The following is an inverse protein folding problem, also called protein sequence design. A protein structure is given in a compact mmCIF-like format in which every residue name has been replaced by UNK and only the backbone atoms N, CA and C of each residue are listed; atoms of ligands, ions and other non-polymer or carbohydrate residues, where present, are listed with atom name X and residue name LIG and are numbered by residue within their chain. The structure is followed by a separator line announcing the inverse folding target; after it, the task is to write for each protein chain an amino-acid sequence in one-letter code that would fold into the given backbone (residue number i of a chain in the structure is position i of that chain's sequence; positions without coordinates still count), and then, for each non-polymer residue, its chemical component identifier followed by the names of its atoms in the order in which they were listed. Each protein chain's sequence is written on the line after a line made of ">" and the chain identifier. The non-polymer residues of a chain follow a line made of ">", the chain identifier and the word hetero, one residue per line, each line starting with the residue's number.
data_IF_968978582089
#
_entry.id   IF_968978582089
#
_cell.length_a   1.000
_cell.length_b   1.000
_cell.length_c   1.000
_cell.angle_alpha   90.00
_cell.angle_beta   90.00
_cell.angle_gamma   90.00
#
_symmetry.space_group_name_H-M   'P 1'
#
loop_
_entity.id
_entity.type
_entity.pdbx_description
1 polymer ?
#
# COMPACT_ATOMS: atom_id res chain seq x y z
N UNK A 1 15.69 8.84 9.25
CA UNK A 1 16.31 10.04 8.10
C UNK A 1 15.48 10.93 8.99
N UNK A 2 16.37 11.84 8.89
CA UNK A 2 15.60 13.05 9.72
C UNK A 2 14.78 13.71 8.59
N UNK A 3 13.61 15.03 9.15
CA UNK A 3 12.80 15.76 8.46
C UNK A 3 13.70 16.44 6.99
N UNK A 4 14.76 17.08 7.10
CA UNK A 4 15.92 17.88 6.52
C UNK A 4 16.22 16.75 5.41
N UNK A 5 16.67 15.70 5.14
CA UNK A 5 16.89 14.53 4.93
C UNK A 5 15.64 14.09 3.69
N UNK A 6 14.48 13.99 4.52
CA UNK A 6 13.39 13.77 3.73
C UNK A 6 12.67 14.81 2.62
N UNK A 7 12.96 16.03 3.37
CA UNK A 7 12.55 17.32 2.07
C UNK A 7 13.39 17.52 1.38
N UNK A 8 14.92 17.17 1.62
CA UNK A 8 16.31 17.35 0.26
C UNK A 8 15.55 16.07 -0.99
N UNK A 9 15.46 15.29 -0.36
CA UNK A 9 15.18 13.78 -0.97
C UNK A 9 14.00 14.12 -2.18
N UNK A 10 13.05 15.14 -2.04
CA UNK A 10 11.66 15.69 -2.92
C UNK A 10 12.18 17.30 -3.36
N UNK A 11 13.43 17.48 -3.51
CA UNK A 11 14.15 18.25 -4.62
C UNK A 11 14.26 18.13 -5.92
N UNK A 12 13.60 18.60 -6.86
CA UNK A 12 13.88 17.84 -8.31
C UNK A 12 15.52 17.53 -8.24
N UNK A 13 16.23 18.44 -8.61
CA UNK A 13 17.52 17.67 -8.59
C UNK A 13 18.43 17.76 -7.83
N UNK A 14 18.36 17.77 -6.19
CA UNK A 14 19.11 17.36 -5.26
C UNK A 14 18.12 15.94 -4.96
N UNK A 15 17.06 15.75 -4.95
CA UNK A 15 16.65 14.28 -4.37
C UNK A 15 17.01 13.20 -5.99
N UNK A 16 16.69 13.55 -7.06
CA UNK A 16 17.74 12.63 -7.99
C UNK A 16 18.95 12.54 -7.67
N UNK A 17 19.68 13.44 -7.06
CA UNK A 17 21.03 13.20 -6.77
C UNK A 17 21.32 11.96 -5.84
N UNK A 18 21.08 12.41 -4.57
CA UNK A 18 20.62 11.90 -3.74
C UNK A 18 20.23 10.20 -3.71
N UNK A 19 18.81 10.53 -4.46
CA UNK A 19 18.08 8.84 -4.99
C UNK A 19 19.02 7.69 -5.31
N UNK A 20 19.80 8.69 -6.56
CA UNK A 20 21.18 7.82 -7.13
C UNK A 20 22.39 7.70 -6.34
N UNK A 21 22.52 8.39 -5.43
CA UNK A 21 23.51 7.78 -4.38
C UNK A 21 22.66 7.06 -3.24
N UNK A 22 21.57 6.44 -3.26
CA UNK A 22 21.33 5.33 -1.80
C UNK A 22 20.90 6.42 -0.60
N UNK A 23 21.03 7.61 -0.72
CA UNK A 23 20.35 8.53 0.53
C UNK A 23 19.17 8.87 0.59
N UNK A 24 17.96 8.77 -0.49
CA UNK A 24 16.39 8.87 -0.27
C UNK A 24 15.91 7.09 -0.77
N UNK A 25 15.28 6.70 0.93
CA UNK A 25 15.04 5.90 1.33
C UNK A 25 12.92 6.50 0.84
N UNK A 26 12.52 5.80 -0.21
CA UNK A 26 10.91 6.28 -0.18
C UNK A 26 10.17 6.27 1.45
N UNK A 27 9.43 7.61 1.04
CA UNK A 27 8.74 7.48 2.53
C UNK A 27 7.78 6.69 3.02
N UNK A 28 8.21 5.30 3.20
CA UNK A 28 7.03 4.40 3.32
C UNK A 28 7.14 4.06 4.67
N UNK A 29 5.35 4.72 5.22
CA UNK A 29 5.21 4.37 6.77
C UNK A 29 4.34 3.13 7.06
N UNK A 30 4.28 2.19 5.98
CA UNK A 30 3.94 0.94 6.69
C UNK A 30 5.51 -0.15 6.65
N UNK A 31 5.98 -0.54 6.98
CA UNK A 31 7.38 -1.19 6.92
C UNK A 31 6.87 -3.07 6.77
N UNK A 32 7.08 -3.82 5.45
CA UNK A 32 6.67 -5.03 5.48
C UNK A 32 5.40 -5.77 6.20
N UNK A 33 4.30 -5.05 5.74
CA UNK A 33 2.96 -5.28 6.80
C UNK A 33 2.71 -6.82 5.50
N UNK A 34 3.02 -7.55 5.77
CA UNK A 34 2.54 -9.32 4.93
C UNK A 34 1.28 -9.16 5.55
N UNK A 35 0.45 -9.35 4.84
CA UNK A 35 -1.17 -10.06 4.95
C UNK A 35 -1.70 -10.95 4.34
N UNK A 36 -2.36 -11.63 4.74
CA UNK A 36 -3.21 -12.88 4.30
C UNK A 36 -5.10 -12.56 4.53
N UNK A 37 -4.97 -11.76 2.71
CA UNK A 37 -6.87 -11.27 2.35
C UNK A 37 -7.48 -12.67 2.18
N UNK A 38 -6.99 -13.86 2.84
CA UNK A 38 -8.08 -15.24 2.50
C UNK A 38 -9.22 -15.11 3.47
N UNK A 39 -8.55 -14.29 4.65
CA UNK A 39 -9.16 -14.30 6.28
C UNK A 39 -9.92 -12.79 6.11
N UNK A 40 -10.97 -13.17 6.21
CA UNK A 40 -12.63 -11.74 6.46
C UNK A 40 -11.43 -11.48 8.02
N UNK A 41 -11.50 -10.32 8.21
CA UNK A 41 -11.54 -9.48 9.32
C UNK A 41 -10.06 -8.85 9.45
N UNK A 42 -9.99 -8.71 10.86
CA UNK A 42 -8.39 -8.18 11.72
C UNK A 42 -7.33 -8.94 11.08
N UNK A 43 -6.25 -7.87 9.71
CA UNK A 43 -5.07 -8.20 9.54
C UNK A 43 -4.12 -8.10 9.97
N UNK A 44 -3.95 -7.09 10.45
CA UNK A 44 -2.53 -6.39 10.51
C UNK A 44 -2.64 -5.11 11.71
N UNK A 45 -2.23 -4.88 12.44
CA UNK A 45 -1.57 -3.89 13.36
C UNK A 45 -0.11 -3.39 13.61
N UNK A 46 -0.02 -2.12 13.20
CA UNK A 46 2.10 -1.33 13.50
C UNK A 46 1.64 -0.26 13.85
N UNK A 47 2.39 0.03 14.78
CA UNK A 47 2.76 1.43 15.07
C UNK A 47 3.31 2.01 13.83
N UNK A 48 2.77 3.08 13.54
CA UNK A 48 3.50 3.70 12.22
C UNK A 48 4.45 5.31 12.70
N UNK A 49 5.58 5.60 11.66
CA UNK A 49 5.93 6.84 12.21
C UNK A 49 6.19 7.95 10.74
N UNK A 50 4.87 8.41 10.62
CA UNK A 50 4.67 9.61 9.74
C UNK A 50 5.76 10.80 10.07
N UNK A 51 6.45 10.90 9.14
CA UNK A 51 7.93 12.38 9.18
C UNK A 51 7.55 13.52 9.20
N UNK A 52 6.63 13.45 8.33
CA UNK A 52 5.92 14.74 7.65
C UNK A 52 4.64 14.84 6.89
N UNK A 53 3.88 15.66 7.28
CA UNK A 53 2.68 16.08 6.43
C UNK A 53 2.65 15.69 5.37
N UNK A 54 1.86 14.95 4.40
CA UNK A 54 1.90 14.30 3.06
C UNK A 54 0.26 13.65 2.71
N UNK A 55 0.76 13.68 1.84
CA UNK A 55 -0.50 12.59 1.26
C UNK A 55 0.65 11.23 1.10
N UNK A 56 -0.58 10.46 0.98
CA UNK A 56 0.23 8.69 1.30
C UNK A 56 -0.65 7.87 0.35
N UNK A 57 0.29 7.33 -1.00
CA UNK A 57 -0.43 6.35 -1.57
C UNK A 57 -0.57 5.14 -1.03
N UNK A 58 -1.75 4.05 -1.04
CA UNK A 58 -1.98 3.02 -0.39
C UNK A 58 -2.03 1.90 -2.09
N UNK A 59 -0.48 0.60 -1.46
CA UNK A 59 -0.79 -0.27 -2.54
C UNK A 59 -0.90 -1.57 -1.92
N UNK A 60 -1.32 -2.34 -3.20
CA UNK A 60 -1.38 -3.66 -2.13
C UNK A 60 -0.29 -4.60 -3.70
N UNK A 61 0.99 -5.20 -2.96
CA UNK A 61 1.81 -6.25 -4.02
C UNK A 61 1.49 -7.29 -3.64
N UNK A 62 1.74 -8.44 -4.72
CA UNK A 62 1.84 -9.95 -4.36
C UNK A 62 2.76 -10.42 -4.78
N UNK A 63 3.64 -10.98 -3.74
CA UNK A 63 4.96 -11.93 -3.78
C UNK A 63 4.93 -13.19 -3.98
N UNK A 64 5.39 -13.15 -5.37
CA UNK A 64 4.51 -15.09 -5.12
C UNK A 64 5.90 -15.61 -4.75
N UNK A 65 5.66 -16.95 -4.30
CA UNK A 65 6.88 -18.16 -3.58
C UNK A 65 7.75 -18.01 -5.21
N UNK A 66 7.29 -19.11 -5.63
CA UNK A 66 8.28 -19.06 -7.50
C UNK A 66 8.28 -17.70 -8.06
N UNK A 67 9.23 -17.50 -8.60
CA UNK A 67 9.91 -16.81 -9.65
C UNK A 67 8.70 -17.14 -10.77
N UNK A 68 8.47 -17.96 -11.11
CA UNK A 68 7.29 -18.28 -12.50
C UNK A 68 6.27 -17.75 -12.40
N UNK A 69 5.70 -16.39 -13.06
CA UNK A 69 4.65 -15.43 -12.88
C UNK A 69 3.86 -15.89 -13.69
N UNK A 70 2.43 -16.53 -13.46
CA UNK A 70 1.58 -17.10 -14.70
C UNK A 70 0.57 -15.97 -14.81
N UNK A 71 0.17 -15.07 -13.68
CA UNK A 71 -1.05 -14.06 -13.60
C UNK A 71 -0.48 -13.14 -13.27
N UNK A 72 -0.90 -11.74 -13.86
CA UNK A 72 -0.66 -10.08 -13.11
C UNK A 72 -1.99 -10.33 -12.18
N UNK A 73 -1.57 -9.44 -10.80
CA UNK A 73 -2.55 -9.26 -10.03
C UNK A 73 -3.56 -8.71 -10.53
N UNK A 74 -2.59 -7.60 -11.24
CA UNK A 74 -3.84 -6.56 -11.28
C UNK A 74 -5.20 -7.06 -12.84
N UNK A 75 -4.28 -7.53 -13.69
CA UNK A 75 -5.35 -8.48 -14.54
C UNK A 75 -6.35 -8.96 -13.83
N UNK A 76 -6.41 -9.92 -12.68
CA UNK A 76 -7.02 -10.79 -11.81
C UNK A 76 -8.14 -9.56 -11.46
N UNK A 77 -7.76 -8.84 -11.06
CA UNK A 77 -8.65 -7.95 -9.77
C UNK A 77 -9.60 -7.09 -10.67
N UNK A 78 -8.58 -6.59 -11.63
CA UNK A 78 -9.22 -5.64 -12.67
C UNK A 78 -9.62 -5.69 -14.09
N UNK A 79 -9.55 -6.89 -14.43
CA UNK A 79 -10.58 -7.56 -15.73
C UNK A 79 -11.65 -7.70 -15.62
N UNK A 80 -12.50 -7.61 -16.84
CA UNK A 80 -13.74 -7.55 -16.58
C UNK A 80 -14.30 -8.90 -17.46
N UNK A 81 -13.59 -10.06 -17.50
CA UNK A 81 -14.26 -11.16 -17.98
C UNK A 81 -14.26 -11.95 -17.06
N UNK A 82 -15.36 -11.67 -16.36
CA UNK A 82 -16.43 -12.59 -15.82
C UNK A 82 -17.34 -13.63 -16.67
N UNK A 83 -17.08 -14.87 -15.99
CA UNK A 83 -18.18 -15.80 -16.27
C UNK A 83 -19.71 -15.01 -15.47
N UNK A 84 -20.75 -15.43 -16.61
CA UNK A 84 -22.09 -14.89 -16.08
C UNK A 84 -22.67 -15.38 -14.85
N UNK A 85 -22.95 -15.00 -13.61
CA UNK A 85 -22.95 -14.82 -12.56
C UNK A 85 -22.15 -15.01 -11.56
N UNK A 86 -20.80 -14.93 -11.89
CA UNK A 86 -19.34 -14.92 -10.56
C UNK A 86 -19.55 -13.41 -10.17
N UNK A 87 -19.57 -13.56 -9.06
CA UNK A 87 -19.39 -12.04 -8.27
C UNK A 87 -17.57 -11.96 -8.45
N UNK A 88 -16.63 -10.87 -8.81
CA UNK A 88 -15.59 -9.84 -8.98
C UNK A 88 -15.22 -10.43 -7.32
N UNK A 89 -13.98 -10.69 -8.05
CA UNK A 89 -12.84 -10.75 -6.68
C UNK A 89 -12.49 -9.44 -6.55
N UNK A 90 -12.89 -8.93 -5.29
CA UNK A 90 -12.80 -7.70 -5.44
C UNK A 90 -11.53 -7.89 -3.34
N UNK A 91 -10.48 -6.97 -3.77
CA UNK A 91 -9.95 -6.81 -1.94
C UNK A 91 -10.25 -5.66 -2.11
N UNK A 92 -11.00 -5.57 -0.77
CA UNK A 92 -11.75 -4.27 0.03
C UNK A 92 -11.31 -4.52 1.35
N UNK A 93 -10.76 -3.71 1.75
CA UNK A 93 -9.95 -3.32 3.32
C UNK A 93 -10.31 -2.13 3.88
N UNK A 94 -10.67 -2.06 4.86
CA UNK A 94 -10.82 -0.64 6.13
C UNK A 94 -9.12 -0.44 6.60
N UNK A 95 -8.75 1.02 6.61
CA UNK A 95 -7.09 1.03 7.26
C UNK A 95 -8.29 2.07 8.08
N UNK A 96 -7.88 1.49 10.03
CA UNK A 96 -8.22 2.55 10.86
C UNK A 96 -6.99 3.00 11.03
N UNK A 97 -6.58 4.25 11.00
CA UNK A 97 -5.44 5.33 11.72
C UNK A 97 -6.09 5.86 13.23
N UNK A 98 -4.94 5.07 14.53
CA UNK A 98 -4.98 5.39 15.73
C UNK A 98 -4.19 6.45 16.27
N UNK A 99 -4.55 6.74 17.22
CA UNK A 99 -3.45 7.45 17.76
C UNK A 99 -2.77 7.13 18.68
N UNK A 100 -1.44 7.04 19.82
CA UNK A 100 -0.85 6.08 20.70
C UNK A 100 -1.71 5.76 21.64
N UNK A 101 -2.82 6.77 21.98
CA UNK A 101 -4.08 5.96 23.20
C UNK A 101 -4.98 5.31 22.66
N UNK A 102 -5.43 5.57 21.49
CA UNK A 102 -6.06 4.21 20.88
C UNK A 102 -7.11 5.14 19.84
N UNK A 103 -7.40 6.48 20.17
CA UNK A 103 -8.64 7.28 19.98
C UNK A 103 -8.10 7.15 18.03
N UNK A 104 -9.19 7.04 17.67
CA UNK A 104 -9.42 7.14 16.23
C UNK A 104 -9.45 8.34 15.78
N UNK A 105 -8.38 8.57 14.61
CA UNK A 105 -8.05 9.72 13.85
C UNK A 105 -8.82 9.59 12.83
N UNK A 106 -8.40 8.34 11.68
CA UNK A 106 -9.32 8.47 10.75
C UNK A 106 -9.90 6.94 10.43
N UNK A 107 -10.86 6.62 9.76
CA UNK A 107 -11.21 5.59 9.48
C UNK A 107 -11.43 5.56 7.51
N UNK A 108 -10.86 4.53 6.79
CA UNK A 108 -10.74 5.22 5.25
C UNK A 108 -11.17 3.74 4.76
N UNK A 109 -11.93 3.40 3.71
CA UNK A 109 -12.20 2.65 3.16
C UNK A 109 -11.85 2.10 1.82
N UNK A 110 -11.13 1.33 1.69
CA UNK A 110 -10.12 1.31 0.16
C UNK A 110 -10.28 -0.21 -0.64
N UNK A 111 -10.88 0.53 -2.23
CA UNK A 111 -11.10 -0.39 -3.17
C UNK A 111 -10.00 -0.42 -4.33
N UNK A 112 -9.77 -1.45 -4.77
CA UNK A 112 -9.12 -1.18 -5.94
C UNK A 112 -9.21 -0.27 -7.17
N UNK A 113 -7.97 0.21 -7.32
CA UNK A 113 -7.68 1.39 -8.52
C UNK A 113 -7.30 0.81 -10.09
N UNK A 114 -8.63 0.69 -10.40
CA UNK A 114 -8.38 -0.06 -11.56
C UNK A 114 -8.29 0.97 -13.38
N UNK A 115 -8.70 2.28 -12.76
CA UNK A 115 -8.47 3.16 -13.68
C UNK A 115 -6.77 3.13 -14.03
N UNK A 116 -5.96 3.20 -13.68
CA UNK A 116 -4.47 2.95 -13.51
C UNK A 116 -3.62 1.83 -13.44
N UNK A 117 -2.68 1.35 -14.28
CA UNK A 117 -1.88 0.11 -14.19
C UNK A 117 -0.82 1.06 -13.43
N UNK A 118 -0.69 0.73 -12.31
CA UNK A 118 0.56 1.21 -11.72
C UNK A 118 1.88 0.19 -11.53
N UNK A 119 2.65 0.90 -11.80
CA UNK A 119 4.13 -0.35 -11.67
C UNK A 119 3.83 -1.49 -11.12
N UNK A 120 3.62 -1.93 -12.44
CA UNK A 120 4.35 -3.21 -13.04
C UNK A 120 2.98 -4.69 -12.59
N UNK A 121 3.18 -5.77 -13.00
CA UNK A 121 2.04 -7.16 -12.59
C UNK A 121 1.49 -7.23 -11.63
N UNK A 122 1.91 -7.24 -10.28
CA UNK A 122 1.75 -7.76 -9.19
C UNK A 122 1.39 -6.57 -8.09
N UNK A 123 1.38 -5.33 -8.59
CA UNK A 123 0.87 -4.11 -7.57
C UNK A 123 -0.35 -3.46 -7.70
N UNK A 124 -1.18 -3.46 -6.87
CA UNK A 124 -2.59 -2.18 -7.65
C UNK A 124 -2.61 -1.24 -6.50
N UNK A 125 -2.80 -0.22 -7.02
CA UNK A 125 -3.48 0.87 -5.82
C UNK A 125 -4.63 1.08 -5.66
N UNK A 126 -4.65 1.83 -4.33
CA UNK A 126 -6.25 1.32 -3.77
C UNK A 126 -6.69 3.17 -3.19
N UNK A 127 -5.45 4.05 -3.78
CA UNK A 127 -6.19 5.16 -3.05
C UNK A 127 -4.58 6.22 -2.50
N UNK A 128 -5.38 7.13 -1.73
CA UNK A 128 -4.43 8.18 -1.37
C UNK A 128 -4.89 8.83 -0.36
N UNK A 129 -4.40 8.56 1.27
CA UNK A 129 -4.54 9.37 2.24
C UNK A 129 -3.97 10.31 2.83
N UNK A 130 -4.30 11.20 3.12
CA UNK A 130 -3.76 12.57 4.13
C UNK A 130 -2.99 12.39 5.33
N UNK A 131 -1.79 12.65 5.88
CA UNK A 131 -1.60 12.30 7.00
C UNK A 131 -0.69 13.55 7.43
N UNK A 132 -0.59 13.88 8.98
CA UNK A 132 -0.12 14.85 9.41
C UNK A 132 1.26 14.38 9.92
N UNK A 133 2.27 14.76 10.41
CA UNK A 133 3.44 14.48 10.91
C UNK A 133 3.18 13.34 12.52
N UNK A 134 3.44 12.78 12.70
CA UNK A 134 2.98 12.16 13.86
C UNK A 134 3.53 10.81 14.01
N UNK A 135 3.73 9.89 15.28
CA UNK A 135 3.62 8.45 15.45
C UNK A 135 1.72 8.32 15.50
N UNK A 136 1.49 7.01 15.34
CA UNK A 136 0.19 6.40 14.99
C UNK A 136 0.02 4.67 15.52
N UNK A 137 -1.19 4.44 15.20
CA UNK A 137 -1.37 3.03 15.29
C UNK A 137 -1.86 2.69 14.01
N UNK A 138 -1.88 1.69 12.93
CA UNK A 138 -2.73 1.50 11.81
C UNK A 138 -2.62 -0.01 12.03
N UNK A 139 -4.28 -0.18 11.94
CA UNK A 139 -5.22 -1.46 11.38
C UNK A 139 -5.49 -1.09 10.44
N UNK A 140 -5.57 -2.99 9.63
CA UNK A 140 -5.62 -2.55 8.66
C UNK A 140 -7.06 -4.31 8.58
N UNK A 141 -8.15 -4.04 8.21
CA UNK A 141 -9.22 -5.06 8.44
C UNK A 141 -9.73 -5.06 7.08
N UNK A 142 -9.53 -6.87 6.65
CA UNK A 142 -10.41 -7.22 5.77
C UNK A 142 -12.05 -7.15 5.44
N UNK A 143 -12.54 -6.72 3.97
CA UNK A 143 -14.02 -7.01 4.55
C UNK A 143 -14.60 -7.94 4.00
N UNK A 144 -13.87 -8.48 3.05
CA UNK A 144 -14.23 -9.71 2.55
C UNK A 144 -12.76 -10.80 1.91
N UNK A 145 -13.21 -11.92 2.53
CA UNK A 145 -12.29 -12.99 1.90
C UNK A 145 -11.98 -13.09 0.44
N UNK A 146 -10.77 -12.85 0.07
CA UNK A 146 -9.99 -12.87 -1.36
C UNK A 146 -9.11 -13.84 -1.48
N UNK A 147 -9.48 -14.67 -2.20
CA UNK A 147 -9.10 -16.37 -2.58
C UNK A 147 -8.24 -15.59 -4.15
N UNK A 148 -6.36 -15.39 -4.21
CA UNK A 148 -5.55 -15.42 -5.11
C UNK A 148 -5.50 -17.39 -5.44
N UNK A 149 -5.20 -17.57 -7.44
CA UNK A 149 -5.05 -18.68 -7.16
C UNK A 149 -3.34 -19.26 -7.12
N UNK A 150 -2.89 -18.11 -6.92
CA UNK A 150 -0.89 -18.07 -7.06
C UNK A 150 -0.40 -18.08 -5.40
N UNK A 151 0.34 -19.30 -5.29
CA UNK A 151 0.67 -19.33 -4.06
C UNK A 151 2.35 -18.08 -3.84
N UNK A 152 1.90 -17.52 -2.54
CA UNK A 152 2.59 -16.07 -2.32
C UNK A 152 1.78 -15.39 -1.13
N UNK A 153 2.56 -14.13 -1.06
CA UNK A 153 2.13 -13.31 0.03
C UNK A 153 1.86 -11.93 -0.18
N UNK A 154 0.87 -11.27 0.51
CA UNK A 154 0.12 -10.24 0.00
C UNK A 154 1.03 -9.26 0.76
N UNK A 155 1.74 -7.85 0.46
CA UNK A 155 2.17 -6.83 1.19
C UNK A 155 1.41 -5.66 0.99
N UNK A 156 1.03 -4.97 2.03
CA UNK A 156 0.37 -3.98 2.22
C UNK A 156 1.52 -2.75 2.23
N UNK A 157 1.56 -1.72 1.16
CA UNK A 157 2.48 -0.25 1.22
C UNK A 157 2.07 0.50 0.81
N UNK A 158 2.32 1.60 2.34
CA UNK A 158 1.69 2.92 2.53
C UNK A 158 2.95 4.01 2.14
N UNK A 159 3.44 4.38 0.88
CA UNK A 159 4.14 5.54 0.51
C UNK A 159 3.86 6.97 0.06
N UNK A 160 4.76 7.96 0.42
CA UNK A 160 4.38 9.37 0.98
C UNK A 160 4.66 9.72 -0.86
N UNK A 161 3.29 10.71 -1.31
CA UNK A 161 2.96 11.24 -2.86
C UNK A 161 4.12 12.14 -2.87
N UNK A 162 5.05 12.16 -3.75
CA UNK A 162 6.65 12.90 -4.23
C UNK A 162 7.84 12.46 -3.49
N UNK A 163 7.84 11.38 -2.48
CA UNK A 163 8.89 10.40 -2.93
C UNK A 163 9.01 9.69 -4.23
N UNK A 164 10.20 10.09 -5.21
CA UNK A 164 10.34 9.82 -6.71
C UNK A 164 10.67 8.27 -6.79
N UNK A 165 8.97 7.80 -7.23
CA UNK A 165 9.59 6.05 -7.96
C UNK A 165 9.60 6.76 -9.33
N UNK A 166 10.81 6.00 -9.80
CA UNK A 166 11.56 6.04 -11.15
C UNK A 166 10.32 5.26 -12.06
#
# INVERSE_FOLDING_TARGET
>A
MNEVAYALCKKQVIGVAMWLSSMCIANQALHDAYVDFSIEGDLYHEEINIPMDEKYSLFVMFKPENKEQPNSLYKFICSNEMAIGSTKPVIDFELKILDLHGKIVSINKFSPDCSQNVAGKNVIRFGVLELKKGKYKAQVTNKNAFAYPENGKFQILMRGVGAGFP
#
